data_IF_566514627762
#
_entry.id   IF_566514627762
#
_cell.length_a   1.000
_cell.length_b   1.000
_cell.length_c   1.000
_cell.angle_alpha   90.00
_cell.angle_beta   90.00
_cell.angle_gamma   90.00
#
_symmetry.space_group_name_H-M   'P 1'
#
loop_
_entity.id
_entity.type
_entity.pdbx_description
1 polymer ?
#
# COMPACT_ATOMS: atom_id res chain seq x y z
N UNK A 1 -59.99 50.33 -16.71
CA UNK A 1 -59.11 51.67 -15.55
C UNK A 1 -59.41 53.47 -16.44
N UNK A 2 -60.31 54.07 -15.84
CA UNK A 2 -60.03 55.48 -16.34
C UNK A 2 -59.75 55.93 -17.39
N UNK A 3 -60.29 56.63 -18.15
CA UNK A 3 -61.53 57.81 -18.23
C UNK A 3 -60.37 59.14 -17.70
N UNK A 4 -60.47 59.65 -18.75
CA UNK A 4 -60.02 61.60 -18.08
C UNK A 4 -59.60 62.20 -19.65
N UNK A 5 -60.73 62.72 -20.25
CA UNK A 5 -61.76 63.49 -20.26
C UNK A 5 -60.91 65.01 -19.37
N UNK A 6 -61.00 66.42 -20.00
CA UNK A 6 -60.67 68.06 -20.10
C UNK A 6 -59.57 68.30 -20.95
N UNK A 7 -59.82 69.13 -21.48
CA UNK A 7 -60.56 70.87 -21.17
C UNK A 7 -61.03 71.60 -22.33
N UNK A 8 -62.00 71.54 -21.85
CA UNK A 8 -63.20 72.97 -22.42
C UNK A 8 -62.25 74.45 -22.10
N UNK A 9 -61.64 75.34 -23.44
CA UNK A 9 -61.87 76.48 -23.55
C UNK A 9 -62.84 76.87 -22.90
N UNK A 10 -63.03 77.13 -21.86
CA UNK A 10 -64.13 78.24 -21.58
C UNK A 10 -63.99 79.70 -22.03
N UNK A 11 -64.69 80.40 -22.79
CA UNK A 11 -64.44 81.94 -22.70
C UNK A 11 -65.22 82.48 -22.10
N UNK A 12 -63.91 83.54 -20.90
CA UNK A 12 -64.39 84.40 -20.07
C UNK A 12 -64.63 85.53 -20.83
N UNK A 13 -65.55 85.89 -20.73
CA UNK A 13 -66.44 86.74 -21.09
C UNK A 13 -66.85 87.49 -19.69
N UNK A 14 -65.76 88.79 -19.34
CA UNK A 14 -66.20 89.46 -17.96
C UNK A 14 -66.56 90.61 -18.65
N UNK A 15 -67.33 91.47 -17.63
CA UNK A 15 -68.04 93.20 -18.60
C UNK A 15 -67.31 94.52 -17.50
N UNK A 16 -67.54 94.88 -18.71
CA UNK A 16 -67.38 96.64 -18.93
C UNK A 16 -68.42 97.57 -18.76
N UNK A 17 -69.48 97.50 -17.73
CA UNK A 17 -70.41 98.29 -17.93
C UNK A 17 -70.18 99.90 -18.08
N UNK A 18 -70.27 100.58 -18.60
CA UNK A 18 -70.59 101.93 -18.52
C UNK A 18 -70.72 102.31 -17.29
N UNK A 19 -69.78 102.97 -16.28
CA UNK A 19 -70.24 103.51 -15.51
C UNK A 19 -70.69 105.40 -16.03
N UNK A 20 -71.64 105.54 -16.22
CA UNK A 20 -72.05 107.13 -16.07
C UNK A 20 -71.10 107.80 -14.85
N UNK A 21 -70.08 108.74 -14.94
CA UNK A 21 -69.40 109.76 -13.95
C UNK A 21 -68.61 110.49 -14.54
N UNK A 22 -68.45 111.68 -13.74
CA UNK A 22 -68.26 113.18 -14.62
C UNK A 22 -66.48 112.46 -15.40
N UNK A 23 -66.03 113.53 -16.69
CA UNK A 23 -65.26 113.34 -17.02
C UNK A 23 -63.83 113.51 -16.27
N UNK A 24 -62.87 111.98 -16.23
CA UNK A 24 -61.80 112.52 -15.37
C UNK A 24 -60.88 113.34 -15.67
N UNK A 25 -60.37 114.41 -14.98
CA UNK A 25 -59.36 116.15 -15.41
C UNK A 25 -58.12 115.31 -16.09
N UNK A 26 -58.43 115.99 -17.21
CA UNK A 26 -57.47 115.81 -18.19
C UNK A 26 -56.15 115.78 -17.35
N UNK A 27 -55.02 114.97 -16.78
CA UNK A 27 -53.64 114.95 -16.61
C UNK A 27 -53.10 116.05 -17.31
N UNK A 28 -52.91 117.54 -16.92
CA UNK A 28 -52.11 118.67 -17.36
C UNK A 28 -51.09 117.90 -18.34
N UNK A 29 -51.34 117.97 -19.74
CA UNK A 29 -50.46 118.11 -21.00
C UNK A 29 -48.87 118.71 -20.77
N UNK A 30 -47.99 118.07 -19.99
CA UNK A 30 -46.65 118.42 -20.18
C UNK A 30 -46.36 118.10 -21.34
N UNK A 31 -45.75 119.47 -22.24
CA UNK A 31 -45.29 120.00 -23.37
C UNK A 31 -44.03 119.34 -23.60
N UNK A 32 -44.39 118.31 -24.19
CA UNK A 32 -43.01 117.25 -24.56
C UNK A 32 -42.64 117.80 -25.69
N UNK A 33 -40.94 117.68 -25.59
CA UNK A 33 -40.61 118.09 -27.36
C UNK A 33 -40.55 117.17 -28.10
N UNK A 34 -40.49 117.55 -29.49
CA UNK A 34 -40.20 116.78 -30.31
C UNK A 34 -38.95 115.68 -30.18
N UNK A 35 -38.02 115.97 -29.97
CA UNK A 35 -36.46 115.19 -30.07
C UNK A 35 -36.96 114.61 -28.53
N UNK A 36 -37.54 114.24 -27.53
CA UNK A 36 -38.01 113.13 -26.74
C UNK A 36 -39.26 112.38 -27.40
N UNK A 37 -39.93 112.50 -27.68
CA UNK A 37 -40.55 111.76 -28.41
C UNK A 37 -40.07 110.80 -29.74
N UNK A 38 -38.80 111.42 -30.31
CA UNK A 38 -38.27 110.96 -31.17
C UNK A 38 -37.46 110.08 -30.84
N UNK A 39 -36.64 110.03 -29.44
CA UNK A 39 -36.21 109.18 -28.99
C UNK A 39 -36.77 107.71 -27.96
N UNK A 40 -37.57 107.89 -27.46
CA UNK A 40 -38.72 107.43 -27.05
C UNK A 40 -39.12 106.33 -28.27
N UNK A 41 -39.63 107.17 -29.70
CA UNK A 41 -40.05 105.87 -31.16
C UNK A 41 -38.73 105.38 -31.51
N UNK A 42 -37.81 105.85 -30.83
CA UNK A 42 -36.02 104.71 -31.58
C UNK A 42 -36.08 103.94 -30.09
N UNK A 43 -36.11 104.03 -28.88
CA UNK A 43 -36.03 103.14 -28.10
C UNK A 43 -37.36 101.29 -28.36
N UNK A 44 -38.52 101.88 -28.86
CA UNK A 44 -39.71 101.00 -28.62
C UNK A 44 -39.56 100.54 -30.36
N UNK A 45 -38.32 101.02 -31.25
CA UNK A 45 -38.19 100.19 -32.33
C UNK A 45 -36.72 99.53 -32.36
N UNK A 46 -36.16 99.73 -31.30
CA UNK A 46 -35.24 98.57 -30.88
C UNK A 46 -35.79 97.68 -30.61
N UNK A 47 -36.81 97.64 -29.28
CA UNK A 47 -37.33 96.86 -28.53
C UNK A 47 -37.83 96.06 -29.35
N UNK A 48 -38.59 96.70 -30.54
CA UNK A 48 -39.61 95.40 -31.36
C UNK A 48 -38.78 94.62 -32.29
N UNK A 49 -37.60 95.26 -32.74
CA UNK A 49 -36.33 94.66 -33.35
C UNK A 49 -36.02 93.20 -32.82
N UNK A 50 -35.52 93.75 -31.14
CA UNK A 50 -34.95 92.46 -30.37
C UNK A 50 -36.25 91.48 -30.12
N UNK A 51 -37.62 91.92 -29.95
CA UNK A 51 -38.48 90.72 -29.82
C UNK A 51 -38.60 90.10 -30.98
N UNK A 52 -38.66 90.55 -32.40
CA UNK A 52 -38.53 89.83 -33.43
C UNK A 52 -36.95 89.21 -33.34
N UNK A 53 -35.94 89.03 -33.05
CA UNK A 53 -34.80 88.69 -33.56
C UNK A 53 -34.65 87.27 -32.56
N UNK A 54 -35.87 87.67 -31.35
CA UNK A 54 -35.39 86.53 -30.31
C UNK A 54 -37.01 85.50 -30.60
N UNK A 55 -38.01 86.18 -31.36
CA UNK A 55 -38.86 85.52 -31.91
C UNK A 55 -37.99 84.65 -33.25
N UNK A 56 -37.66 85.18 -33.68
CA UNK A 56 -36.94 84.10 -34.86
C UNK A 56 -35.98 82.89 -34.16
N UNK A 57 -34.88 83.41 -33.60
CA UNK A 57 -34.72 82.27 -32.69
C UNK A 57 -35.38 81.49 -32.06
N UNK A 58 -36.34 81.45 -30.99
CA UNK A 58 -36.96 80.92 -30.95
C UNK A 58 -37.87 79.87 -31.56
N UNK A 59 -37.99 80.56 -33.08
CA UNK A 59 -38.67 79.61 -34.23
C UNK A 59 -37.67 78.93 -34.33
N UNK A 60 -36.66 79.02 -34.58
CA UNK A 60 -35.26 78.17 -35.31
C UNK A 60 -35.04 77.14 -34.07
N UNK A 61 -35.27 77.53 -32.95
CA UNK A 61 -35.04 76.00 -31.43
C UNK A 61 -36.28 75.47 -31.98
N UNK A 62 -37.81 75.93 -32.29
CA UNK A 62 -38.89 74.96 -31.97
C UNK A 62 -38.81 73.89 -33.36
N UNK A 63 -37.63 74.65 -34.25
CA UNK A 63 -38.06 73.63 -35.55
C UNK A 63 -36.55 72.76 -35.54
N UNK A 64 -35.76 72.71 -34.27
CA UNK A 64 -34.76 72.12 -34.02
C UNK A 64 -35.26 71.19 -33.10
N UNK A 65 -35.78 71.26 -31.90
CA UNK A 65 -36.47 70.69 -31.22
C UNK A 65 -37.37 69.58 -31.49
N UNK A 66 -37.82 69.95 -33.12
CA UNK A 66 -39.30 69.15 -33.92
C UNK A 66 -38.24 68.25 -34.45
N UNK A 67 -37.48 68.44 -34.95
CA UNK A 67 -36.14 67.83 -36.26
C UNK A 67 -35.73 66.53 -35.24
N UNK A 68 -35.12 66.98 -34.11
CA UNK A 68 -34.79 65.85 -33.17
C UNK A 68 -35.56 65.52 -32.29
N UNK A 69 -36.77 65.40 -32.32
CA UNK A 69 -38.36 64.86 -31.61
C UNK A 69 -38.17 63.69 -32.93
N UNK A 70 -38.33 64.06 -33.99
CA UNK A 70 -38.46 62.96 -35.28
C UNK A 70 -37.39 61.85 -35.15
N UNK A 71 -36.41 62.29 -35.59
CA UNK A 71 -35.01 61.48 -35.03
C UNK A 71 -34.90 60.53 -33.89
N UNK A 72 -35.03 60.75 -32.78
CA UNK A 72 -35.35 59.88 -31.67
C UNK A 72 -36.25 59.16 -31.90
N UNK A 73 -37.72 59.59 -32.95
CA UNK A 73 -38.67 58.33 -32.56
C UNK A 73 -37.61 57.71 -33.39
N UNK A 74 -37.37 58.09 -34.66
CA UNK A 74 -36.99 56.64 -35.18
C UNK A 74 -36.04 56.19 -34.80
N UNK A 75 -34.91 56.95 -33.90
CA UNK A 75 -34.29 55.91 -33.28
C UNK A 75 -35.19 54.54 -32.45
N UNK A 76 -35.79 55.43 -31.51
CA UNK A 76 -36.83 54.50 -30.77
C UNK A 76 -37.13 53.28 -31.45
N UNK A 77 -37.90 53.81 -32.63
CA UNK A 77 -38.21 52.75 -33.36
C UNK A 77 -37.62 51.60 -34.20
N UNK A 78 -36.75 51.95 -34.40
CA UNK A 78 -35.21 51.18 -34.96
C UNK A 78 -34.71 50.28 -33.49
N UNK A 79 -34.93 50.82 -32.47
CA UNK A 79 -34.23 50.07 -31.15
C UNK A 79 -35.99 48.99 -31.20
N UNK A 80 -36.32 49.56 -30.85
CA UNK A 80 -38.00 48.69 -30.46
C UNK A 80 -37.87 47.36 -31.53
N UNK A 81 -37.45 47.30 -33.28
CA UNK A 81 -37.66 46.51 -33.43
C UNK A 81 -36.15 45.51 -33.62
N UNK A 82 -35.15 46.35 -33.11
CA UNK A 82 -33.95 44.84 -33.44
C UNK A 82 -33.92 44.04 -31.74
N UNK A 83 -34.35 44.72 -30.55
CA UNK A 83 -34.67 44.87 -29.25
C UNK A 83 -34.92 43.40 -29.33
N UNK A 84 -36.11 42.56 -30.13
CA UNK A 84 -36.61 41.59 -29.75
C UNK A 84 -36.15 40.42 -30.72
N UNK A 85 -35.43 41.04 -31.79
CA UNK A 85 -34.43 39.64 -32.45
C UNK A 85 -33.12 39.80 -31.63
N UNK A 86 -32.05 40.37 -31.29
CA UNK A 86 -31.38 40.01 -30.05
C UNK A 86 -31.63 39.15 -28.91
N UNK A 87 -33.31 39.66 -28.57
CA UNK A 87 -33.17 38.58 -27.60
C UNK A 87 -33.88 36.67 -27.70
N UNK A 88 -34.31 37.19 -29.05
CA UNK A 88 -34.53 35.68 -29.29
C UNK A 88 -33.30 35.10 -29.76
N UNK A 89 -32.73 35.58 -30.39
CA UNK A 89 -31.15 35.10 -30.60
C UNK A 89 -30.38 34.74 -29.20
N UNK A 90 -30.35 35.57 -28.26
CA UNK A 90 -29.74 35.05 -27.36
C UNK A 90 -30.23 34.27 -26.60
N UNK A 91 -31.83 33.98 -26.00
CA UNK A 91 -32.65 32.49 -25.61
C UNK A 91 -32.31 31.46 -26.77
N UNK A 92 -32.08 31.34 -28.14
CA UNK A 92 -31.69 30.44 -28.98
C UNK A 92 -30.63 29.79 -28.47
N UNK A 93 -29.32 30.94 -28.12
CA UNK A 93 -27.95 30.30 -27.92
C UNK A 93 -28.07 29.92 -26.82
N UNK A 94 -28.69 30.52 -25.33
CA UNK A 94 -28.65 30.24 -24.16
C UNK A 94 -29.50 28.18 -24.59
N UNK A 95 -30.09 28.57 -25.19
CA UNK A 95 -31.87 26.96 -25.30
C UNK A 95 -30.25 26.08 -25.61
N UNK A 96 -29.64 26.69 -27.13
CA UNK A 96 -28.38 25.53 -27.42
C UNK A 96 -27.49 25.20 -26.39
N UNK A 97 -26.65 26.19 -25.79
CA UNK A 97 -26.19 25.83 -24.45
C UNK A 97 -26.54 25.00 -23.30
N UNK A 98 -27.75 25.20 -22.89
CA UNK A 98 -28.05 23.90 -21.55
C UNK A 98 -28.99 22.69 -22.93
N UNK A 99 -29.24 22.50 -23.83
CA UNK A 99 -29.16 20.97 -24.56
C UNK A 99 -27.58 20.40 -24.35
N UNK A 100 -26.48 21.08 -25.00
CA UNK A 100 -25.50 20.77 -24.89
C UNK A 100 -24.83 20.57 -23.33
N UNK A 101 -25.31 21.15 -22.55
CA UNK A 101 -24.72 20.96 -21.35
C UNK A 101 -25.41 19.42 -20.47
N UNK A 102 -26.89 19.32 -21.07
CA UNK A 102 -27.85 18.20 -20.49
C UNK A 102 -27.21 16.94 -21.47
N UNK A 103 -26.73 17.23 -22.51
CA UNK A 103 -26.19 15.88 -23.52
C UNK A 103 -25.01 15.53 -22.82
N UNK A 104 -23.78 16.57 -22.62
CA UNK A 104 -22.45 16.67 -21.51
C UNK A 104 -22.58 16.04 -20.36
N UNK A 105 -23.87 16.32 -19.67
CA UNK A 105 -23.99 15.47 -18.25
C UNK A 105 -24.75 14.31 -18.12
N UNK A 106 -24.93 13.56 -19.43
CA UNK A 106 -25.80 12.24 -19.55
C UNK A 106 -24.62 11.57 -19.90
N UNK A 107 -23.25 11.99 -21.03
CA UNK A 107 -22.62 11.45 -20.94
C UNK A 107 -21.43 11.23 -19.67
N UNK A 108 -21.69 12.03 -19.24
CA UNK A 108 -20.72 12.36 -18.14
C UNK A 108 -21.35 10.74 -16.70
N UNK A 109 -22.74 10.85 -16.78
CA UNK A 109 -23.31 10.20 -16.01
C UNK A 109 -22.75 8.78 -16.39
N UNK A 110 -23.04 8.32 -17.58
CA UNK A 110 -22.93 7.21 -18.26
C UNK A 110 -21.45 6.62 -18.23
N UNK A 111 -20.30 7.59 -17.89
CA UNK A 111 -18.93 6.98 -18.13
C UNK A 111 -18.66 6.70 -16.44
N UNK A 112 -19.63 6.96 -15.71
CA UNK A 112 -19.36 6.48 -13.85
C UNK A 112 -18.99 5.53 -13.81
N UNK A 113 -20.18 4.25 -14.06
CA UNK A 113 -19.97 3.05 -14.15
C UNK A 113 -18.77 2.31 -14.25
N UNK A 114 -17.79 3.08 -15.07
CA UNK A 114 -16.86 2.31 -16.13
C UNK A 114 -15.35 3.04 -14.79
N UNK A 115 -15.91 3.99 -14.77
CA UNK A 115 -14.87 4.88 -13.30
C UNK A 115 -14.87 3.68 -12.00
N UNK A 116 -16.54 3.37 -11.68
CA UNK A 116 -15.89 2.50 -10.62
C UNK A 116 -15.63 1.06 -10.69
N UNK A 117 -15.92 0.77 -12.64
CA UNK A 117 -15.33 -0.34 -12.45
C UNK A 117 -13.55 -0.37 -12.39
N UNK A 118 -13.19 0.66 -13.47
CA UNK A 118 -11.36 0.72 -13.18
C UNK A 118 -11.29 0.82 -11.46
N UNK A 119 -11.63 1.56 -10.93
CA UNK A 119 -11.51 1.77 -9.17
C UNK A 119 -11.34 0.12 -8.74
N UNK A 120 -12.18 -0.33 -8.67
CA UNK A 120 -12.38 -2.06 -8.51
C UNK A 120 -11.49 -2.88 -9.17
N UNK A 121 -11.40 -2.75 -10.56
CA UNK A 121 -10.38 -3.39 -10.88
C UNK A 121 -8.59 -3.58 -10.62
N UNK A 122 -8.44 -1.76 -9.97
CA UNK A 122 -7.39 -1.42 -9.47
C UNK A 122 -6.81 -1.81 -8.05
N UNK A 123 -7.71 -2.47 -7.29
CA UNK A 123 -7.93 -2.76 -6.02
C UNK A 123 -7.91 -4.24 -6.16
N UNK A 124 -8.17 -4.94 -7.00
CA UNK A 124 -8.57 -6.51 -7.41
C UNK A 124 -6.85 -6.60 -7.67
N UNK A 125 -6.18 -6.18 -8.61
CA UNK A 125 -5.20 -6.49 -9.31
C UNK A 125 -4.15 -5.76 -7.98
N UNK A 126 -3.96 -5.42 -7.48
CA UNK A 126 -3.57 -4.85 -6.17
C UNK A 126 -3.32 -6.22 -4.99
N UNK A 127 -4.90 -7.15 -4.79
CA UNK A 127 -4.88 -7.86 -4.11
C UNK A 127 -4.09 -9.33 -4.86
N UNK A 128 -4.13 -9.32 -6.23
CA UNK A 128 -3.71 -10.02 -6.84
C UNK A 128 -1.89 -10.24 -7.05
N UNK A 129 -1.59 -8.85 -6.83
CA UNK A 129 0.24 -8.90 -6.74
C UNK A 129 0.14 -9.51 -5.35
N UNK A 130 -0.42 -8.68 -4.09
CA UNK A 130 0.02 -9.39 -2.82
C UNK A 130 -0.02 -10.72 -2.52
N UNK A 131 -1.34 -11.59 -3.12
CA UNK A 131 -1.19 -12.99 -3.61
C UNK A 131 0.02 -13.54 -3.82
N UNK A 132 0.06 -13.19 -5.61
CA UNK A 132 1.60 -13.62 -5.80
C UNK A 132 2.75 -13.59 -5.12
N UNK A 133 2.78 -12.44 -4.54
CA UNK A 133 4.15 -11.96 -3.11
C UNK A 133 4.20 -13.18 -2.44
N UNK A 134 3.13 -13.40 -1.77
CA UNK A 134 2.74 -14.45 -0.49
C UNK A 134 3.27 -15.94 -1.14
N UNK A 135 2.55 -16.10 -2.55
CA UNK A 135 3.02 -17.71 -3.45
C UNK A 135 4.27 -17.63 -3.38
N UNK A 136 4.94 -16.49 -4.04
CA UNK A 136 6.14 -16.81 -4.27
C UNK A 136 7.07 -16.83 -3.17
N UNK A 137 7.02 -16.21 -2.07
CA UNK A 137 7.79 -16.61 -0.67
C UNK A 137 7.34 -18.03 -0.28
N UNK A 138 6.36 -18.20 -0.46
CA UNK A 138 5.71 -19.93 -0.36
C UNK A 138 6.62 -20.50 -1.09
N UNK A 139 6.63 -20.37 -2.43
CA UNK A 139 7.06 -21.45 -3.04
C UNK A 139 8.81 -21.63 -2.99
N UNK A 140 9.42 -20.42 -2.47
CA UNK A 140 11.01 -19.97 -2.52
C UNK A 140 11.31 -20.54 -0.97
N UNK A 141 10.36 -20.75 -0.33
CA UNK A 141 10.70 -21.67 1.42
C UNK A 141 10.59 -22.94 0.99
N UNK A 142 9.44 -23.30 0.28
CA UNK A 142 9.45 -25.04 -0.03
C UNK A 142 10.40 -25.35 -1.13
N UNK A 143 10.93 -24.38 -1.71
CA UNK A 143 12.23 -25.11 -2.09
C UNK A 143 13.98 -25.43 -1.34
N UNK A 144 14.01 -24.43 -0.99
CA UNK A 144 14.93 -24.42 -0.02
C UNK A 144 14.91 -25.43 1.19
N UNK A 145 13.50 -25.97 1.88
CA UNK A 145 12.88 -26.98 2.51
C UNK A 145 13.29 -27.92 1.82
N UNK A 146 13.13 -28.32 0.13
CA UNK A 146 13.33 -29.34 -0.49
C UNK A 146 15.13 -29.45 -0.69
N UNK A 147 15.81 -28.42 -1.19
CA UNK A 147 17.10 -28.69 -1.06
C UNK A 147 17.51 -29.17 0.36
N UNK A 148 17.11 -28.95 1.51
CA UNK A 148 17.72 -29.10 2.73
C UNK A 148 17.69 -30.54 2.93
N UNK A 149 16.28 -31.20 2.39
CA UNK A 149 15.82 -32.67 2.45
C UNK A 149 16.88 -33.07 1.45
N UNK A 150 17.31 -33.05 0.26
CA UNK A 150 18.04 -33.60 -0.81
C UNK A 150 19.40 -33.42 -0.03
N UNK A 151 19.81 -32.38 0.68
CA UNK A 151 21.09 -32.68 0.74
C UNK A 151 21.24 -33.58 2.47
N UNK A 152 19.93 -33.34 2.94
CA UNK A 152 19.94 -34.74 4.13
C UNK A 152 19.97 -36.12 3.65
N UNK A 153 19.29 -36.68 2.41
CA UNK A 153 18.95 -37.81 1.96
C UNK A 153 20.32 -38.04 1.46
N UNK A 154 21.61 -37.22 0.81
CA UNK A 154 22.83 -37.36 0.15
C UNK A 154 23.93 -37.84 1.48
N UNK A 155 23.54 -38.06 2.06
CA UNK A 155 24.48 -38.63 3.76
C UNK A 155 23.56 -40.03 3.79
N UNK A 156 22.58 -40.47 3.19
CA UNK A 156 22.19 -41.98 3.56
C UNK A 156 23.20 -43.32 2.81
N UNK A 157 23.46 -42.70 1.74
CA UNK A 157 24.42 -43.94 0.96
C UNK A 157 25.62 -43.93 1.95
N UNK A 158 26.25 -42.81 2.07
CA UNK A 158 27.70 -42.62 3.09
C UNK A 158 27.16 -43.59 4.74
N UNK A 159 25.77 -43.20 5.34
CA UNK A 159 25.48 -43.88 6.61
C UNK A 159 25.29 -45.30 6.33
N UNK A 160 25.01 -46.14 4.83
CA UNK A 160 24.54 -47.44 4.09
C UNK A 160 26.13 -48.08 4.39
N UNK A 161 27.30 -47.47 3.76
CA UNK A 161 28.18 -48.14 3.84
C UNK A 161 29.44 -48.20 4.77
N UNK A 162 28.90 -47.23 5.70
CA UNK A 162 30.02 -47.54 7.27
C UNK A 162 29.03 -48.33 7.82
N UNK A 163 27.44 -48.82 7.69
CA UNK A 163 26.95 -49.78 8.32
C UNK A 163 27.51 -51.36 7.82
N UNK A 164 27.68 -51.25 6.59
CA UNK A 164 27.85 -52.30 5.47
C UNK A 164 29.29 -52.94 6.10
N UNK A 165 30.06 -51.69 6.19
CA UNK A 165 31.70 -51.58 6.86
C UNK A 165 31.98 -52.45 8.05
N UNK A 166 30.89 -51.72 9.24
CA UNK A 166 31.04 -52.52 10.62
C UNK A 166 30.30 -53.98 10.55
N UNK A 167 29.26 -54.08 9.53
CA UNK A 167 28.78 -55.33 9.82
C UNK A 167 29.68 -56.49 8.83
N UNK A 168 30.90 -55.97 7.62
CA UNK A 168 31.99 -57.32 7.49
C UNK A 168 33.17 -56.85 8.63
N UNK A 169 32.84 -55.74 10.00
CA UNK A 169 34.08 -56.39 10.49
C UNK A 169 33.07 -56.93 12.05
N UNK A 170 32.29 -57.13 12.06
CA UNK A 170 31.54 -57.91 12.81
C UNK A 170 31.71 -59.49 12.56
N UNK A 171 31.75 -59.63 11.03
CA UNK A 171 31.80 -61.00 10.30
C UNK A 171 33.14 -61.47 10.62
N UNK A 172 34.28 -60.69 10.56
CA UNK A 172 35.66 -60.71 10.59
C UNK A 172 35.69 -61.35 11.94
N UNK A 173 35.19 -60.54 12.89
CA UNK A 173 35.26 -60.15 14.54
C UNK A 173 34.73 -62.02 15.14
N UNK A 174 33.75 -62.03 14.65
CA UNK A 174 32.83 -63.66 14.26
C UNK A 174 34.29 -65.09 14.09
N UNK A 175 34.63 -64.74 13.00
CA UNK A 175 35.23 -65.42 12.47
C UNK A 175 36.74 -65.99 13.55
N UNK A 176 37.11 -64.66 13.66
CA UNK A 176 38.76 -64.84 14.53
C UNK A 176 38.38 -65.30 15.71
N UNK A 177 37.11 -65.15 16.59
CA UNK A 177 36.93 -65.64 18.08
C UNK A 177 36.53 -67.08 17.82
N UNK A 178 35.98 -67.51 16.84
CA UNK A 178 35.68 -69.01 16.48
C UNK A 178 36.97 -69.99 16.42
N UNK A 179 37.96 -69.29 15.41
CA UNK A 179 39.29 -69.83 15.34
C UNK A 179 39.88 -69.82 16.72
N UNK A 180 40.15 -68.78 17.72
CA UNK A 180 40.62 -68.76 18.85
C UNK A 180 39.73 -69.98 19.58
N UNK A 181 38.32 -70.39 19.58
CA UNK A 181 37.59 -71.10 20.02
C UNK A 181 38.26 -72.46 19.98
N UNK A 182 38.33 -72.70 18.68
CA UNK A 182 38.84 -74.34 18.09
C UNK A 182 40.47 -74.53 18.51
N UNK A 183 41.58 -73.10 18.22
CA UNK A 183 42.52 -73.97 18.95
C UNK A 183 42.96 -73.82 20.31
N UNK A 184 42.09 -73.13 20.95
CA UNK A 184 42.46 -73.18 22.73
C UNK A 184 42.40 -74.37 23.25
N UNK A 185 41.42 -75.70 22.80
CA UNK A 185 41.65 -76.34 23.18
C UNK A 185 42.95 -77.29 22.84
N UNK A 186 43.48 -77.69 21.15
CA UNK A 186 44.73 -78.40 21.02
C UNK A 186 46.13 -77.40 21.96
N UNK A 187 46.24 -76.48 22.41
CA UNK A 187 46.82 -74.99 22.94
C UNK A 187 47.01 -75.57 24.24
N UNK A 188 45.89 -75.74 24.64
CA UNK A 188 46.04 -76.75 26.27
C UNK A 188 46.05 -77.88 26.36
N UNK A 189 46.10 -78.84 25.06
CA UNK A 189 46.64 -80.27 25.05
C UNK A 189 48.27 -80.03 25.17
N UNK A 190 48.62 -78.97 24.35
CA UNK A 190 50.05 -79.00 24.07
C UNK A 190 50.59 -78.88 25.59
N UNK A 191 49.78 -77.53 26.34
CA UNK A 191 50.55 -77.25 27.79
C UNK A 191 50.16 -78.64 28.38
N UNK A 192 49.64 -79.30 28.71
CA UNK A 192 49.19 -80.17 29.50
C UNK A 192 50.40 -81.22 29.04
N UNK A 193 50.85 -81.55 27.91
CA UNK A 193 51.61 -82.64 27.66
C UNK A 193 52.93 -81.99 28.30
N UNK A 194 53.71 -80.62 27.90
CA UNK A 194 54.57 -80.42 28.19
C UNK A 194 54.58 -79.92 29.88
N UNK A 195 53.84 -80.19 30.11
CA UNK A 195 53.33 -79.97 32.43
C UNK A 195 53.83 -81.99 32.35
N UNK A 196 53.60 -82.61 31.76
CA UNK A 196 53.38 -84.04 31.94
C UNK A 196 55.08 -84.25 31.81
N UNK A 197 55.56 -84.11 31.03
CA UNK A 197 56.75 -83.88 30.49
C UNK A 197 57.78 -83.55 31.22
N UNK A 198 57.36 -82.81 31.78
CA UNK A 198 58.54 -81.30 32.87
C UNK A 198 58.28 -82.28 34.51
N UNK A 199 57.00 -83.03 34.74
CA UNK A 199 56.43 -83.88 35.66
C UNK A 199 57.43 -85.30 35.80
N UNK A 200 57.57 -85.74 34.41
CA UNK A 200 58.83 -87.01 34.25
C UNK A 200 59.68 -86.39 34.33
N UNK A 201 60.61 -85.66 33.90
CA UNK A 201 62.14 -84.86 33.39
C UNK A 201 61.98 -84.57 34.81
N UNK A 202 61.60 -83.93 36.30
CA UNK A 202 61.91 -83.73 37.33
C UNK A 202 61.26 -85.22 37.85
N UNK A 203 60.88 -85.99 38.11
CA UNK A 203 61.12 -87.36 38.31
C UNK A 203 62.15 -88.06 37.97
N UNK A 204 62.53 -88.03 36.40
CA UNK A 204 63.94 -88.78 36.39
C UNK A 204 65.15 -87.84 36.94
N UNK A 205 64.84 -86.29 37.09
CA UNK A 205 65.97 -86.11 37.91
C UNK A 205 66.50 -86.53 39.27
N UNK A 206 64.85 -87.01 39.67
CA UNK A 206 65.47 -87.32 41.17
C UNK A 206 65.75 -88.53 41.17
N UNK A 207 65.22 -89.48 40.49
CA UNK A 207 65.78 -90.68 40.56
C UNK A 207 67.59 -90.99 40.21
N UNK A 208 67.65 -89.88 39.04
CA UNK A 208 69.60 -89.89 39.10
C UNK A 208 69.96 -89.34 39.98
N UNK A 209 69.19 -88.48 40.86
CA UNK A 209 69.77 -87.71 42.07
C UNK A 209 69.87 -88.90 43.10
N UNK A 210 69.27 -89.44 43.56
CA UNK A 210 68.84 -90.75 44.10
C UNK A 210 70.11 -91.90 43.23
N UNK A 211 69.99 -92.55 42.62
CA UNK A 211 71.64 -93.18 42.04
C UNK A 211 72.33 -92.52 41.78
N UNK A 212 72.86 -91.24 41.87
CA UNK A 212 74.50 -90.56 42.03
C UNK A 212 74.34 -91.15 43.71
N UNK A 213 73.39 -90.64 44.22
CA UNK A 213 73.62 -90.87 46.11
C UNK A 213 74.17 -91.92 46.27
N UNK A 214 73.41 -93.06 45.60
CA UNK A 214 73.46 -94.62 45.69
C UNK A 214 75.11 -95.24 45.08
N UNK A 215 75.41 -94.13 44.16
CA UNK A 215 77.28 -94.92 43.66
C UNK A 215 77.80 -93.89 44.91
N UNK A 216 77.47 -92.56 45.31
CA UNK A 216 78.58 -92.21 45.89
C UNK A 216 78.66 -92.88 46.99
N UNK A 217 77.86 -93.52 47.64
CA UNK A 217 77.75 -94.42 49.09
C UNK A 217 79.41 -95.45 49.20
N UNK A 218 79.90 -95.78 49.74
CA UNK A 218 80.98 -96.81 49.88
C UNK A 218 80.83 -98.24 50.39
N UNK A 219 81.23 -99.07 50.39
CA UNK A 219 81.25 -100.29 50.20
C UNK A 219 80.86 -100.47 51.70
N UNK A 220 79.92 -101.56 52.25
CA UNK A 220 79.09 -102.00 53.39
C UNK A 220 80.50 -102.21 54.50
N UNK A 221 80.93 -101.19 55.57
CA UNK A 221 81.67 -101.83 56.44
C UNK A 221 80.75 -101.96 57.68
N UNK A 222 80.66 -103.34 57.51
CA UNK A 222 79.81 -104.26 58.91
C UNK A 222 80.46 -103.35 60.33
N UNK A 223 79.19 -103.39 60.84
CA UNK A 223 79.70 -102.81 62.50
C UNK A 223 78.82 -101.83 63.30
N UNK A 224 77.62 -102.24 63.54
CA UNK A 224 77.19 -101.59 65.09
C UNK A 224 75.44 -100.81 64.23
N UNK A 225 74.29 -101.23 64.36
CA UNK A 225 73.83 -101.34 65.54
C UNK A 225 74.10 -100.53 66.41
N UNK A 226 73.07 -99.47 67.04
CA UNK A 226 71.22 -100.39 67.88
C UNK A 226 70.35 -99.28 67.98
N UNK A 227 69.32 -99.12 68.05
CA UNK A 227 68.49 -98.98 68.90
C UNK A 227 67.82 -97.36 68.63
N UNK A 228 66.47 -96.68 68.44
CA UNK A 228 65.63 -97.00 68.75
C UNK A 228 64.34 -96.46 68.08
N UNK A 229 63.04 -97.34 67.51
CA UNK A 229 61.88 -97.73 68.32
C UNK A 229 60.74 -97.25 68.51
N UNK A 230 59.89 -96.81 68.25
CA UNK A 230 58.36 -97.25 68.58
C UNK A 230 57.58 -96.04 66.94
N UNK A 231 56.43 -97.21 66.89
CA UNK A 231 55.47 -97.25 66.90
C UNK A 231 54.36 -96.14 66.19
N UNK A 232 53.10 -96.27 66.12
CA UNK A 232 52.36 -97.26 66.02
C UNK A 232 50.92 -96.75 64.56
N UNK A 233 50.67 -97.63 63.72
CA UNK A 233 49.33 -97.90 63.41
C UNK A 233 48.87 -96.94 63.39
N UNK A 234 47.62 -97.43 62.36
CA UNK A 234 46.12 -97.06 62.09
C UNK A 234 46.06 -96.12 60.37
N UNK A 235 45.93 -97.12 59.69
CA UNK A 235 44.21 -97.09 59.05
C UNK A 235 43.52 -95.65 58.89
N UNK A 236 42.64 -95.81 57.50
CA UNK A 236 41.39 -95.40 57.44
C UNK A 236 40.90 -94.26 56.92
N UNK A 237 40.31 -94.18 55.61
CA UNK A 237 38.95 -93.62 55.16
C UNK A 237 39.16 -91.64 54.68
N UNK A 238 39.11 -91.55 53.48
CA UNK A 238 37.91 -90.71 52.95
C UNK A 238 37.39 -89.24 53.23
N UNK A 239 37.83 -88.63 52.33
CA UNK A 239 36.32 -87.75 51.98
C UNK A 239 36.91 -86.34 51.21
N UNK A 240 36.49 -86.07 49.58
CA UNK A 240 35.24 -85.24 49.61
C UNK A 240 35.92 -84.12 49.01
N UNK A 241 35.68 -83.63 47.58
CA UNK A 241 35.39 -82.60 46.95
C UNK A 241 34.85 -80.66 47.24
N UNK A 242 35.69 -80.38 46.73
CA UNK A 242 35.00 -79.09 46.58
C UNK A 242 36.10 -78.43 45.43
N UNK A 243 36.43 -77.80 43.86
CA UNK A 243 35.26 -76.79 43.34
C UNK A 243 35.67 -75.35 43.35
N UNK A 244 35.85 -74.51 42.11
CA UNK A 244 36.03 -73.23 42.44
C UNK A 244 37.56 -73.32 42.49
N UNK A 245 38.12 -72.03 41.55
CA UNK A 245 37.28 -71.08 40.32
C UNK A 245 37.41 -71.24 38.99
#
# INVERSE_FOLDING_TARGET
MAGRQRIGRQYFEEPRGFRDGPPPHLARERSISPRRFEGELSSRRGELRRIRDDNQHLVDEIVGLRQAMSRLKEDLHSSSQVIPKLRAEKELESRELTQRNLKLEAELRSLEPLRQDALQLRSEAGSLESLRQELNAKVQGLTKELEQQSSENQRIPAMIAERDDLRQELIRARAALDYEKNAKPELMAQVQAVEKDLVTMAQESEKLRAEIEKRRAPPPSRGQRLWILRATSWDGRARHVRQRL
#
